data_IF_814849668824
#
_entry.id   IF_814849668824
#
_cell.length_a   1.000
_cell.length_b   1.000
_cell.length_c   1.000
_cell.angle_alpha   90.00
_cell.angle_beta   90.00
_cell.angle_gamma   90.00
#
_symmetry.space_group_name_H-M   'P 1'
#
loop_
_entity.id
_entity.type
_entity.pdbx_description
1 polymer ?
#
# COMPACT_ATOMS: atom_id res chain seq x y z
N UNK A 1 -4.21 -9.98 10.25
CA UNK A 1 -2.84 -10.03 9.48
C UNK A 1 -2.53 -9.62 8.11
N UNK A 2 -2.05 -8.48 7.78
CA UNK A 2 -1.79 -8.35 6.30
C UNK A 2 -0.91 -8.71 5.68
N UNK A 3 -1.33 -8.86 3.95
CA UNK A 3 -0.76 -9.33 3.14
C UNK A 3 -0.67 -8.03 1.98
N UNK A 4 0.53 -7.72 1.67
CA UNK A 4 1.04 -6.82 0.88
C UNK A 4 1.37 -7.36 -0.20
N UNK A 5 0.43 -7.49 -1.62
CA UNK A 5 0.71 -8.24 -3.18
C UNK A 5 1.04 -7.18 -3.68
N UNK A 6 2.67 -7.54 -4.43
CA UNK A 6 2.81 -6.69 -5.39
C UNK A 6 3.84 -7.52 -6.85
N UNK A 7 2.26 -8.12 -7.51
CA UNK A 7 2.70 -8.46 -9.19
C UNK A 7 1.73 -8.50 -9.70
N UNK A 8 2.35 -7.53 -11.16
CA UNK A 8 0.89 -7.49 -11.88
C UNK A 8 0.22 -8.40 -12.31
N UNK A 9 0.67 -9.65 -12.76
CA UNK A 9 0.24 -11.28 -13.65
C UNK A 9 -1.14 -11.49 -12.46
N UNK A 10 -2.19 -11.83 -12.54
CA UNK A 10 -2.86 -12.52 -11.99
C UNK A 10 -2.71 -14.05 -11.69
N UNK A 11 -2.08 -14.71 -13.29
CA UNK A 11 -1.85 -15.88 -12.62
C UNK A 11 -0.07 -16.66 -12.34
N UNK A 12 0.49 -15.64 -12.14
CA UNK A 12 1.52 -15.34 -11.61
C UNK A 12 1.71 -17.04 -10.43
N UNK A 13 2.98 -17.36 -10.32
CA UNK A 13 3.20 -17.99 -9.14
C UNK A 13 2.82 -17.24 -7.45
N UNK A 14 3.54 -16.18 -7.89
CA UNK A 14 3.66 -15.15 -6.79
C UNK A 14 2.26 -14.74 -6.14
N UNK A 15 0.96 -15.01 -7.50
CA UNK A 15 -0.43 -14.59 -6.91
C UNK A 15 -1.04 -15.90 -6.16
N UNK A 16 -0.44 -17.06 -6.91
CA UNK A 16 -0.61 -18.50 -6.37
C UNK A 16 -0.72 -18.43 -4.08
N UNK A 17 1.14 -17.92 -4.29
CA UNK A 17 1.58 -18.00 -3.24
C UNK A 17 0.20 -16.78 -2.82
N UNK A 18 0.16 -16.08 -2.37
CA UNK A 18 -0.65 -14.65 -1.98
C UNK A 18 -1.92 -15.97 -1.83
N UNK A 19 -2.62 -16.13 -3.02
CA UNK A 19 -4.08 -16.68 -2.18
C UNK A 19 -4.07 -17.89 -1.53
N UNK A 20 -3.10 -18.92 -1.06
CA UNK A 20 -2.38 -20.13 -0.78
C UNK A 20 -2.35 -19.89 0.56
N UNK A 21 -1.88 -18.18 0.91
CA UNK A 21 -0.92 -17.76 2.38
C UNK A 21 -2.61 -17.25 2.75
N UNK A 22 -3.22 -17.03 2.36
CA UNK A 22 -4.61 -15.96 2.84
C UNK A 22 -5.34 -17.39 3.03
N UNK A 23 -5.80 -18.05 2.45
CA UNK A 23 -6.36 -19.55 2.34
C UNK A 23 -6.18 -20.05 3.82
N UNK A 24 -4.91 -20.76 4.03
CA UNK A 24 -4.08 -21.72 4.92
C UNK A 24 -4.02 -20.16 6.10
N UNK A 25 -4.12 -19.04 6.61
CA UNK A 25 -4.41 -18.65 7.48
C UNK A 25 -6.05 -17.99 7.72
N UNK A 26 -7.24 -17.64 7.27
CA UNK A 26 -7.94 -17.83 7.51
C UNK A 26 -8.67 -18.92 7.90
N UNK A 27 -7.95 -20.27 7.75
CA UNK A 27 -8.58 -21.65 7.91
C UNK A 27 -7.77 -21.75 9.29
N UNK A 28 -6.69 -21.19 10.02
CA UNK A 28 -6.12 -20.99 11.57
C UNK A 28 -6.91 -20.24 11.93
N UNK A 29 -8.28 -19.40 11.71
CA UNK A 29 -9.33 -18.32 12.50
C UNK A 29 -8.62 -17.19 12.08
N UNK A 30 -7.17 -16.49 11.71
CA UNK A 30 -7.13 -15.33 11.83
C UNK A 30 -7.64 -14.48 10.82
N UNK A 31 -8.60 -13.29 10.84
CA UNK A 31 -8.29 -12.37 9.93
C UNK A 31 -7.53 -12.05 8.89
N UNK A 32 -7.71 -12.04 7.76
CA UNK A 32 -6.73 -11.60 6.83
C UNK A 32 -7.30 -10.45 5.61
N UNK A 33 -6.12 -8.98 5.45
CA UNK A 33 -6.38 -8.31 4.91
C UNK A 33 -5.62 -8.31 3.64
N UNK A 34 -6.02 -7.93 2.53
CA UNK A 34 -4.87 -7.95 1.20
C UNK A 34 -4.67 -6.64 0.50
N UNK A 35 -4.05 -6.23 0.38
CA UNK A 35 -3.27 -4.98 -0.20
C UNK A 35 -2.62 -5.38 -1.78
N UNK A 36 -3.63 -5.57 -2.68
CA UNK A 36 -2.85 -5.76 -4.10
C UNK A 36 -2.72 -4.33 -4.60
N UNK A 37 -1.39 -4.08 -4.65
CA UNK A 37 -0.56 -2.89 -4.97
C UNK A 37 -1.06 -2.66 -6.51
N UNK A 38 -1.08 -3.86 -7.34
CA UNK A 38 -1.49 -4.09 -8.85
C UNK A 38 -2.83 -3.45 -9.25
N UNK A 39 -3.97 -4.54 -8.60
CA UNK A 39 -4.68 -3.89 -8.04
C UNK A 39 -5.29 -3.04 -7.80
N UNK A 40 -4.82 -2.71 -7.16
CA UNK A 40 -5.66 -0.90 -6.40
C UNK A 40 -4.98 0.72 -6.83
N UNK A 41 -3.96 0.32 -7.89
CA UNK A 41 -3.31 1.01 -8.86
C UNK A 41 -2.64 1.99 -7.85
N UNK A 42 -1.83 1.28 -7.13
CA UNK A 42 -0.77 2.21 -5.73
C UNK A 42 -0.58 2.95 -6.44
N UNK A 43 -0.25 4.47 -6.09
CA UNK A 43 0.53 5.47 -6.35
C UNK A 43 2.13 4.96 -5.98
N UNK A 44 3.41 4.60 -6.23
CA UNK A 44 4.29 4.44 -5.90
C UNK A 44 5.02 5.72 -5.30
N UNK A 45 4.89 7.03 -6.62
CA UNK A 45 5.97 7.55 -6.15
C UNK A 45 5.26 8.97 -4.91
N UNK A 46 6.08 9.23 -4.36
CA UNK A 46 6.45 10.28 -3.57
C UNK A 46 5.86 11.72 -3.86
N UNK A 47 4.61 12.63 -3.66
CA UNK A 47 4.56 13.61 -4.06
C UNK A 47 3.89 14.51 -3.06
N UNK A 48 3.44 15.75 -4.10
CA UNK A 48 2.34 16.55 -3.07
C UNK A 48 0.91 16.38 -2.94
N UNK A 49 0.51 15.58 -3.92
CA UNK A 49 -0.90 14.65 -3.43
C UNK A 49 -0.39 14.02 -2.88
N UNK A 50 0.03 13.62 -1.86
CA UNK A 50 0.12 12.63 -0.29
C UNK A 50 0.02 13.41 0.75
N UNK A 51 -0.50 14.84 0.46
CA UNK A 51 -0.71 15.73 1.26
C UNK A 51 -2.22 16.66 1.19
N UNK A 52 -2.92 16.66 2.22
CA UNK A 52 -4.42 17.72 2.00
C UNK A 52 -3.80 18.96 1.88
N UNK A 53 -3.14 19.26 2.66
CA UNK A 53 -2.58 20.62 2.68
C UNK A 53 -0.95 21.27 3.14
N UNK A 54 -0.72 21.84 2.27
CA UNK A 54 1.05 22.43 1.93
C UNK A 54 1.04 23.67 2.93
N UNK A 55 2.05 23.34 3.50
CA UNK A 55 2.21 24.42 4.20
C UNK A 55 2.88 25.57 3.86
N UNK A 56 3.94 25.53 2.46
CA UNK A 56 4.33 26.51 1.72
C UNK A 56 3.90 26.01 0.28
N UNK A 57 2.75 26.38 -0.53
CA UNK A 57 2.77 26.13 -1.98
C UNK A 57 3.79 26.47 -2.93
N UNK A 58 4.26 27.51 -2.78
CA UNK A 58 5.58 27.29 -3.83
C UNK A 58 7.16 26.94 -3.17
N UNK A 59 7.12 26.26 -2.55
CA UNK A 59 8.51 24.95 -2.27
C UNK A 59 7.98 24.24 -1.56
N UNK A 60 8.31 22.44 -2.27
CA UNK A 60 7.82 21.60 -1.90
C UNK A 60 9.05 20.66 -1.35
N UNK A 61 8.90 20.47 0.25
CA UNK A 61 10.15 19.64 0.45
C UNK A 61 9.12 18.68 1.48
N UNK A 62 9.02 17.22 1.34
CA UNK A 62 8.57 16.27 1.20
C UNK A 62 8.60 16.22 2.96
N UNK A 63 9.77 15.58 3.17
CA UNK A 63 10.01 15.49 4.76
C UNK A 63 9.54 16.75 5.47
N UNK A 64 9.32 18.12 5.04
CA UNK A 64 9.15 19.28 5.95
C UNK A 64 7.68 18.85 6.09
N UNK A 65 6.73 18.35 4.95
CA UNK A 65 5.44 18.55 5.16
C UNK A 65 4.98 17.23 5.81
N UNK A 66 4.93 16.13 5.37
CA UNK A 66 5.42 15.17 6.74
C UNK A 66 5.45 15.48 8.02
N UNK A 67 6.33 16.63 8.59
CA UNK A 67 6.70 16.60 9.72
C UNK A 67 5.49 17.76 10.30
N UNK A 68 4.88 18.94 9.16
CA UNK A 68 3.53 19.47 9.54
C UNK A 68 2.15 18.84 9.55
N UNK A 69 2.08 17.81 8.90
CA UNK A 69 0.66 16.66 8.55
C UNK A 69 0.51 15.78 9.75
N UNK A 70 1.77 15.57 10.74
CA UNK A 70 1.68 14.85 11.52
C UNK A 70 1.86 15.21 13.20
N UNK A 71 1.77 16.14 13.15
CA UNK A 71 1.27 17.49 14.74
C UNK A 71 -0.27 17.15 14.87
#
# INVERSE_FOLDING_TARGET
MLIVHAHPEPQSFTAALKSKAKQTLEKLGHSVEVSDLYQMQFNPIASQEDFLELNQPEYFNYALEQRNASK
#
